data_IF_854252004083
#
_entry.id   IF_854252004083
#
_cell.length_a   1.000
_cell.length_b   1.000
_cell.length_c   1.000
_cell.angle_alpha   90.00
_cell.angle_beta   90.00
_cell.angle_gamma   90.00
#
_symmetry.space_group_name_H-M   'P 1'
#
loop_
_entity.id
_entity.type
_entity.pdbx_description
1 polymer ?
#
# COMPACT_ATOMS: atom_id res chain seq x y z
N UNK A 1 -35.46 20.90 7.77
CA UNK A 1 -34.99 21.14 5.84
C UNK A 1 -33.46 21.29 6.06
N UNK A 2 -33.06 22.41 6.34
CA UNK A 2 -31.52 23.16 5.66
C UNK A 2 -30.90 22.30 6.26
N UNK A 3 -30.68 21.78 7.52
CA UNK A 3 -30.39 20.75 8.46
C UNK A 3 -29.99 19.49 7.53
N UNK A 4 -31.29 18.60 7.15
CA UNK A 4 -31.25 17.50 6.61
C UNK A 4 -30.31 17.65 4.85
N UNK A 5 -31.15 18.67 4.36
CA UNK A 5 -30.05 18.98 2.87
C UNK A 5 -28.24 19.02 3.15
N UNK A 6 -28.13 19.99 4.31
CA UNK A 6 -26.54 19.81 4.23
C UNK A 6 -26.18 18.27 4.49
N UNK A 7 -26.86 17.90 5.27
CA UNK A 7 -26.30 16.19 5.77
C UNK A 7 -25.88 15.22 4.79
N UNK A 8 -27.31 15.45 3.48
CA UNK A 8 -27.09 14.62 2.42
C UNK A 8 -26.33 15.07 1.39
N UNK A 9 -25.98 16.50 1.06
CA UNK A 9 -24.73 17.08 0.59
C UNK A 9 -23.67 16.24 0.83
N UNK A 10 -23.42 16.23 2.03
CA UNK A 10 -21.89 16.01 2.98
C UNK A 10 -21.48 14.21 2.68
N UNK A 11 -22.73 13.27 3.27
CA UNK A 11 -22.55 12.13 2.59
C UNK A 11 -22.48 11.86 1.19
N UNK A 12 -22.90 12.69 0.22
CA UNK A 12 -23.10 12.50 -1.17
C UNK A 12 -21.39 12.43 -1.68
N UNK A 13 -20.78 13.79 -0.98
CA UNK A 13 -19.62 14.14 -1.11
C UNK A 13 -18.62 13.50 -0.97
N UNK A 14 -19.12 12.70 0.73
CA UNK A 14 -17.71 11.61 0.90
C UNK A 14 -17.61 10.81 -0.26
N UNK A 15 -19.21 10.04 -0.16
CA UNK A 15 -19.15 8.72 -1.46
C UNK A 15 -18.55 9.06 -2.58
N UNK A 16 -18.41 10.52 -3.12
CA UNK A 16 -17.53 10.67 -4.30
C UNK A 16 -16.12 10.88 -4.00
N UNK A 17 -15.73 11.38 -2.73
CA UNK A 17 -14.23 11.43 -2.45
C UNK A 17 -13.51 9.89 -2.16
N UNK A 18 -14.66 9.11 -1.54
CA UNK A 18 -14.05 7.76 -1.10
C UNK A 18 -14.11 7.13 -2.71
N UNK A 19 -14.52 7.17 -3.70
CA UNK A 19 -14.70 6.92 -5.04
C UNK A 19 -13.36 7.19 -5.83
N UNK A 20 -13.23 8.24 -5.37
CA UNK A 20 -12.37 8.83 -6.35
C UNK A 20 -10.72 8.01 -5.68
N UNK A 21 -11.01 8.26 -4.25
CA UNK A 21 -9.78 7.36 -3.42
C UNK A 21 -9.65 5.90 -3.81
N UNK A 22 -10.84 5.25 -4.10
CA UNK A 22 -10.33 4.07 -4.74
C UNK A 22 -9.83 3.94 -6.44
N UNK A 23 -10.45 4.42 -7.29
CA UNK A 23 -9.83 4.88 -8.25
C UNK A 23 -8.37 4.94 -8.33
N UNK A 24 -7.68 6.15 -7.49
CA UNK A 24 -6.18 6.35 -7.28
C UNK A 24 -5.48 5.11 -6.68
N UNK A 25 -6.74 4.18 -5.78
CA UNK A 25 -5.54 2.85 -5.47
C UNK A 25 -5.70 1.93 -6.06
N UNK A 26 -5.99 1.90 -7.08
CA UNK A 26 -6.41 0.89 -8.12
C UNK A 26 -5.50 1.59 -8.66
N UNK A 27 -5.15 2.36 -9.54
CA UNK A 27 -4.17 3.07 -10.20
C UNK A 27 -2.87 2.86 -10.09
N UNK A 28 -2.29 3.44 -8.73
CA UNK A 28 -1.36 2.95 -7.93
C UNK A 28 -0.69 1.71 -7.58
N UNK A 29 -1.84 0.84 -7.48
CA UNK A 29 -1.79 -0.42 -7.43
C UNK A 29 -1.10 -1.30 -9.14
N UNK A 30 -1.98 -0.30 -10.03
CA UNK A 30 -1.02 -0.94 -11.24
C UNK A 30 0.39 -0.72 -11.35
N UNK A 31 0.82 1.06 -11.05
CA UNK A 31 1.62 1.09 -10.91
C UNK A 31 2.73 0.46 -10.58
N UNK A 32 2.58 0.43 -9.12
CA UNK A 32 3.28 -1.03 -7.86
C UNK A 32 3.71 -2.36 -8.35
N UNK A 33 2.22 -3.10 -8.81
CA UNK A 33 2.44 -4.50 -10.18
C UNK A 33 3.34 -4.16 -11.30
N UNK A 34 3.21 -3.48 -11.67
CA UNK A 34 4.56 -3.12 -12.87
C UNK A 34 5.78 -2.76 -12.18
N UNK A 35 6.00 -1.80 -11.61
CA UNK A 35 7.47 -1.85 -10.66
C UNK A 35 8.13 -3.35 -10.19
N UNK A 36 6.66 -3.61 -9.36
CA UNK A 36 7.47 -5.01 -8.52
C UNK A 36 7.87 -6.45 -9.24
N UNK A 37 6.49 -6.17 -10.01
CA UNK A 37 6.56 -7.33 -11.43
C UNK A 37 7.78 -7.58 -11.91
N UNK A 38 8.56 -5.75 -12.59
CA UNK A 38 10.01 -5.79 -13.37
C UNK A 38 10.75 -6.20 -12.39
N UNK A 39 10.80 -5.96 -10.71
CA UNK A 39 11.64 -6.44 -9.86
C UNK A 39 12.05 -8.04 -10.04
N UNK A 40 10.70 -9.01 -9.61
CA UNK A 40 10.64 -9.96 -9.68
C UNK A 40 11.46 -10.96 -11.22
N UNK A 41 11.17 -10.30 -12.24
CA UNK A 41 11.19 -10.79 -13.22
C UNK A 41 12.84 -11.12 -13.79
N UNK A 42 13.42 -9.48 -13.10
CA UNK A 42 14.75 -9.27 -13.82
C UNK A 42 15.73 -9.94 -12.26
N UNK A 43 15.10 -10.23 -11.61
CA UNK A 43 16.18 -11.13 -10.55
C UNK A 43 16.26 -12.07 -10.05
N UNK A 44 15.00 -12.75 -11.55
CA UNK A 44 15.26 -14.37 -11.47
C UNK A 44 14.94 -15.18 -9.98
N UNK A 45 14.63 -14.73 -8.82
CA UNK A 45 14.88 -14.95 -7.59
C UNK A 45 13.93 -14.58 -7.05
N UNK A 46 12.92 -15.95 -6.87
CA UNK A 46 11.72 -16.01 -5.84
C UNK A 46 12.19 -16.20 -4.48
N UNK A 47 13.21 -16.86 -4.05
CA UNK A 47 13.81 -17.77 -3.01
C UNK A 47 13.99 -16.59 -1.50
N UNK A 48 13.79 -15.61 -1.92
CA UNK A 48 13.88 -14.01 -0.76
C UNK A 48 13.42 -12.96 -0.77
N UNK A 49 14.13 -11.91 -1.80
CA UNK A 49 13.09 -10.37 -1.97
C UNK A 49 11.83 -10.41 -3.08
N UNK A 50 12.16 -11.65 -3.81
CA UNK A 50 10.90 -11.96 -4.43
C UNK A 50 9.72 -12.48 -4.71
N UNK A 51 9.58 -13.69 -3.68
CA UNK A 51 8.31 -13.47 -2.31
C UNK A 51 7.64 -12.04 -1.78
N UNK A 52 8.05 -11.73 -1.55
CA UNK A 52 8.00 -10.48 -0.41
C UNK A 52 7.30 -9.81 -1.59
N UNK A 53 7.62 -9.15 -2.64
CA UNK A 53 6.86 -8.47 -3.53
C UNK A 53 5.82 -9.28 -4.36
N UNK A 54 5.62 -10.51 -4.20
CA UNK A 54 4.81 -11.61 -4.60
C UNK A 54 3.78 -11.19 -3.97
N UNK A 55 4.18 -11.50 -2.94
CA UNK A 55 2.57 -11.13 -2.00
C UNK A 55 2.07 -10.00 -1.26
N UNK A 56 3.17 -9.07 -1.95
CA UNK A 56 2.40 -7.44 -1.76
C UNK A 56 1.79 -7.19 -2.81
N UNK A 57 2.47 -7.99 -4.55
CA UNK A 57 1.66 -7.69 -5.92
C UNK A 57 -0.09 -8.41 -5.05
N UNK A 58 0.16 -9.82 -4.75
CA UNK A 58 -1.43 -10.44 -4.79
C UNK A 58 -2.33 -10.05 -3.33
N UNK A 59 -1.56 -9.47 -2.51
CA UNK A 59 -2.62 -8.71 -1.60
C UNK A 59 -2.87 -7.42 -1.98
N UNK A 60 -2.51 -6.67 -2.63
CA UNK A 60 -2.35 -5.03 -3.26
C UNK A 60 -3.94 -5.49 -4.24
N UNK A 61 -4.06 -6.19 -4.94
CA UNK A 61 -4.76 -6.29 -6.12
C UNK A 61 -6.12 -6.86 -5.38
N UNK A 62 -6.02 -7.66 -4.41
CA UNK A 62 -7.52 -8.36 -3.64
C UNK A 62 -7.72 -7.16 -2.70
N UNK A 63 -7.00 -5.89 -2.43
CA UNK A 63 -7.96 -5.25 -1.13
C UNK A 63 -8.24 -4.16 -2.11
N UNK A 64 -7.36 -3.58 -3.20
CA UNK A 64 -8.07 -2.80 -4.37
C UNK A 64 -9.25 -3.20 -5.26
N UNK A 65 -9.74 -4.34 -5.50
CA UNK A 65 -10.72 -4.85 -5.78
C UNK A 65 -11.97 -4.70 -4.88
N UNK A 66 -11.32 -5.00 -3.55
CA UNK A 66 -12.26 -5.40 -2.34
C UNK A 66 -12.84 -4.13 -2.20
N UNK A 67 -11.65 -3.06 -2.12
CA UNK A 67 -12.35 -1.76 -1.69
C UNK A 67 -13.08 -0.85 -2.24
N UNK A 68 -13.03 -1.05 -3.96
CA UNK A 68 -13.72 -0.76 -5.04
C UNK A 68 -15.52 -1.11 -5.06
N UNK A 69 -15.14 -2.66 -4.28
CA UNK A 69 -16.75 -3.64 -4.73
C UNK A 69 -17.42 -2.73 -3.52
N UNK A 70 -17.03 -2.32 -2.60
CA UNK A 70 -17.67 -1.58 -1.10
C UNK A 70 -18.54 0.10 -1.72
N UNK A 71 -18.23 0.36 -3.20
CA UNK A 71 -19.09 1.43 -3.30
C UNK A 71 -20.51 0.60 -4.18
N UNK A 72 -20.38 -0.54 -4.39
CA UNK A 72 -21.47 -1.27 -5.14
C UNK A 72 -22.29 -2.12 -4.24
N UNK A 73 -21.66 -2.72 -3.29
CA UNK A 73 -22.69 -3.45 -2.17
C UNK A 73 -23.18 -2.64 -0.97
N UNK A 74 -24.62 -2.52 -0.78
CA UNK A 74 -25.02 -2.08 0.43
C UNK A 74 -24.36 -2.76 1.64
N UNK A 75 -24.19 -1.08 1.92
CA UNK A 75 -22.86 -1.06 3.55
C UNK A 75 -23.83 -1.65 4.39
N UNK A 76 -24.78 -2.55 4.38
CA UNK A 76 -25.67 -3.54 5.22
C UNK A 76 -24.54 -4.76 5.86
N UNK A 77 -23.41 -4.74 5.11
CA UNK A 77 -22.41 -6.39 5.36
C UNK A 77 -21.69 -5.39 5.88
N UNK A 78 -21.83 -5.53 7.77
CA UNK A 78 -20.89 -4.93 8.53
C UNK A 78 -19.30 -6.44 8.39
N UNK A 79 -19.65 -7.20 8.22
CA UNK A 79 -18.67 -8.44 8.43
C UNK A 79 -17.15 -8.07 6.98
N UNK A 80 -17.93 -7.52 6.18
CA UNK A 80 -17.18 -7.24 4.85
C UNK A 80 -16.46 -5.95 4.85
N UNK A 81 -16.62 -4.64 5.90
CA UNK A 81 -15.50 -3.58 6.29
C UNK A 81 -14.69 -4.11 7.40
N UNK A 82 -15.15 -4.98 8.23
CA UNK A 82 -13.93 -5.52 9.02
C UNK A 82 -13.15 -6.09 8.14
N UNK A 83 -13.80 -7.21 7.43
CA UNK A 83 -12.50 -8.10 6.27
C UNK A 83 -11.98 -6.95 5.25
N UNK A 84 -12.40 -5.62 4.96
CA UNK A 84 -11.55 -4.97 4.21
C UNK A 84 -10.68 -3.93 4.98
N UNK A 85 -10.79 -3.81 6.12
CA UNK A 85 -10.16 -3.25 7.87
C UNK A 85 -8.82 -4.64 7.62
N UNK A 86 -9.18 -5.29 7.64
CA UNK A 86 -7.64 -6.55 7.97
C UNK A 86 -7.18 -6.74 6.44
N UNK A 87 -7.63 -6.59 5.50
CA UNK A 87 -6.93 -6.57 4.22
C UNK A 87 -6.36 -5.67 3.99
N UNK A 88 -6.78 -4.51 4.02
CA UNK A 88 -6.05 -3.13 4.62
C UNK A 88 -4.82 -2.79 5.25
N UNK A 89 -4.83 -3.62 6.36
CA UNK A 89 -3.70 -3.31 7.06
C UNK A 89 -2.81 -4.50 6.87
N UNK A 90 -2.90 -5.93 6.07
CA UNK A 90 -2.20 -7.17 6.10
C UNK A 90 -1.54 -6.22 4.76
N UNK A 91 -2.21 -5.78 3.50
CA UNK A 91 -1.38 -4.93 2.88
C UNK A 91 -0.27 -4.18 2.70
N UNK A 92 -0.54 -2.94 3.74
CA UNK A 92 0.10 -2.31 4.43
C UNK A 92 1.33 -3.19 4.90
N UNK A 93 1.37 -3.82 5.95
CA UNK A 93 2.75 -4.87 6.19
C UNK A 93 3.54 -5.19 5.02
N UNK A 94 2.61 -5.84 3.83
CA UNK A 94 3.21 -6.32 2.82
C UNK A 94 4.35 -5.32 1.83
N UNK A 95 3.07 -4.62 1.26
CA UNK A 95 3.52 -3.18 0.75
C UNK A 95 4.52 -2.63 1.45
N UNK A 96 4.87 -2.06 2.86
CA UNK A 96 5.65 -1.33 3.50
C UNK A 96 7.02 -2.71 3.76
N UNK A 97 6.77 -4.13 3.64
CA UNK A 97 8.11 -4.76 3.75
C UNK A 97 8.96 -4.88 2.10
N UNK A 98 8.39 -4.91 1.42
CA UNK A 98 8.79 -4.60 -0.29
C UNK A 98 9.30 -3.20 -0.38
N UNK A 99 8.59 -1.92 0.13
CA UNK A 99 9.28 -0.59 0.32
C UNK A 99 10.87 -0.82 1.49
N UNK A 100 10.72 -1.37 2.21
CA UNK A 100 11.57 -1.75 2.92
C UNK A 100 13.04 -2.44 2.12
N UNK A 101 12.68 -3.10 1.19
CA UNK A 101 13.79 -4.28 0.71
C UNK A 101 14.00 -3.24 -0.66
N UNK A 102 13.81 -2.29 -1.20
CA UNK A 102 13.50 -1.73 -2.44
C UNK A 102 14.64 -0.44 -1.96
N UNK A 103 14.05 0.30 -0.64
CA UNK A 103 14.70 1.36 -0.27
C UNK A 103 16.26 1.54 0.22
N UNK A 104 16.88 0.44 0.81
CA UNK A 104 18.36 0.19 0.99
C UNK A 104 18.49 -0.10 -0.79
N UNK A 105 18.84 -0.69 -1.31
CA UNK A 105 18.84 -0.77 -2.88
C UNK A 105 19.00 0.29 -3.76
N UNK A 106 18.11 1.38 -3.60
CA UNK A 106 17.92 2.63 -4.14
C UNK A 106 18.91 3.37 -3.85
N UNK A 107 19.52 3.27 -2.47
CA UNK A 107 20.32 4.05 -1.76
C UNK A 107 22.21 3.54 -2.31
N UNK A 108 21.83 2.60 -2.64
CA UNK A 108 23.05 1.82 -3.02
C UNK A 108 23.42 2.31 -4.22
N UNK A 109 22.51 2.24 -5.27
CA UNK A 109 21.96 3.03 -6.86
C UNK A 109 22.19 4.43 -6.80
N UNK A 110 22.00 5.01 -5.83
CA UNK A 110 22.70 6.59 -5.84
C UNK A 110 23.69 6.69 -5.10
N UNK A 111 24.82 6.21 -4.36
CA UNK A 111 25.67 5.86 -3.90
C UNK A 111 26.71 5.57 -4.89
N UNK A 112 26.33 4.57 -6.16
CA UNK A 112 26.71 4.38 -7.18
C UNK A 112 26.75 5.39 -8.29
N UNK A 113 26.22 6.70 -8.48
CA UNK A 113 25.79 7.82 -9.36
C UNK A 113 24.70 7.22 -10.58
N UNK A 114 24.30 5.53 -10.14
CA UNK A 114 23.35 5.27 -11.10
C UNK A 114 22.27 6.22 -11.23
N UNK A 115 21.26 6.84 -9.92
CA UNK A 115 20.49 7.74 -9.50
C UNK A 115 21.00 8.83 -9.01
N UNK A 116 20.41 9.61 -9.42
CA UNK A 116 20.46 11.30 -8.20
C UNK A 116 19.26 11.30 -7.21
N UNK A 117 19.09 10.90 -6.24
CA UNK A 117 18.25 11.09 -5.04
C UNK A 117 18.85 11.67 -4.00
N UNK A 118 19.54 13.00 -3.88
CA UNK A 118 19.99 13.45 -2.77
C UNK A 118 19.48 13.13 -1.49
N UNK A 119 18.02 13.59 -1.22
CA UNK A 119 17.49 13.99 -0.25
C UNK A 119 16.33 12.75 0.49
N UNK A 120 15.69 11.80 -0.27
CA UNK A 120 14.79 10.93 0.26
C UNK A 120 15.42 9.61 1.29
N UNK A 121 16.62 9.58 0.42
CA UNK A 121 17.39 8.13 0.41
C UNK A 121 18.69 8.52 1.78
N UNK A 122 18.71 9.51 2.11
CA UNK A 122 19.52 9.98 2.98
C UNK A 122 19.38 8.83 4.64
N UNK A 123 18.37 8.61 4.88
CA UNK A 123 17.50 7.60 5.89
C UNK A 123 17.92 6.51 6.16
N UNK A 124 18.22 6.06 4.62
CA UNK A 124 18.49 4.50 4.44
C UNK A 124 20.20 4.58 4.12
N UNK A 125 20.56 5.17 4.42
CA UNK A 125 22.55 5.60 4.30
C UNK A 125 23.16 4.76 5.40
N UNK A 126 22.79 4.52 6.50
CA UNK A 126 22.84 3.98 7.73
C UNK A 126 23.12 2.04 7.79
N UNK A 127 22.10 1.90 6.62
CA UNK A 127 21.85 -0.10 6.99
C UNK A 127 22.57 -0.67 6.62
N UNK A 128 24.41 -0.61 7.12
CA UNK A 128 25.04 -1.42 6.85
C UNK A 128 26.07 -0.99 5.59
N UNK A 129 27.34 -1.32 4.83
CA UNK A 129 28.05 -1.18 4.10
C UNK A 129 28.43 -2.11 2.43
N UNK A 130 28.40 -1.40 1.60
CA UNK A 130 28.36 -1.91 0.21
C UNK A 130 29.97 -2.85 0.04
N UNK A 131 29.59 -3.88 -0.74
CA UNK A 131 31.04 -4.74 -0.75
C UNK A 131 31.62 -5.06 -2.32
N UNK A 132 32.45 -5.34 -2.86
CA UNK A 132 32.77 -5.43 -3.65
C UNK A 132 33.11 -7.06 -4.13
N UNK A 133 32.72 -8.13 -4.63
CA UNK A 133 32.89 -9.55 -4.61
C UNK A 133 33.37 -9.98 -5.82
N UNK A 134 34.34 -10.46 -6.69
CA UNK A 134 34.43 -11.20 -7.59
C UNK A 134 34.16 -12.72 -7.78
N UNK A 135 32.89 -12.50 -8.51
CA UNK A 135 31.95 -13.46 -9.07
C UNK A 135 32.48 -14.46 -10.13
N UNK A 136 33.07 -15.70 -9.48
CA UNK A 136 33.51 -16.86 -10.12
C UNK A 136 32.90 -17.19 -10.90
N UNK A 137 32.18 -17.17 -11.63
CA UNK A 137 30.92 -17.79 -12.37
C UNK A 137 30.60 -16.83 -13.83
N UNK A 138 30.74 -15.44 -13.56
CA UNK A 138 30.56 -14.44 -14.42
C UNK A 138 31.87 -14.11 -14.88
N UNK A 139 33.16 -14.24 -14.32
CA UNK A 139 34.48 -13.85 -13.72
C UNK A 139 34.62 -11.90 -14.16
N UNK A 140 33.70 -11.45 -13.23
CA UNK A 140 33.75 -10.18 -12.99
C UNK A 140 32.90 -9.68 -11.53
N UNK A 141 33.92 -8.35 -11.61
CA UNK A 141 33.77 -7.43 -10.59
C UNK A 141 31.69 -7.32 -10.02
N UNK A 142 31.52 -7.40 -9.21
CA UNK A 142 30.20 -7.35 -8.98
C UNK A 142 29.88 -6.59 -7.58
N UNK A 143 29.17 -5.73 -7.44
CA UNK A 143 28.86 -4.90 -6.55
C UNK A 143 27.71 -5.63 -5.69
N UNK A 144 27.87 -5.93 -4.42
CA UNK A 144 27.17 -6.60 -3.93
C UNK A 144 26.53 -5.06 -2.31
N UNK A 145 25.36 -5.28 -3.18
CA UNK A 145 24.45 -4.00 -1.71
C UNK A 145 24.71 -4.39 -0.49
N UNK A 146 23.92 -3.63 0.25
CA UNK A 146 23.93 -3.75 1.85
C UNK A 146 22.73 -4.49 2.26
N UNK A 147 22.16 -5.05 1.56
CA UNK A 147 20.87 -6.31 1.35
C UNK A 147 21.82 -7.73 1.52
N UNK A 148 23.26 -7.74 1.06
CA UNK A 148 23.92 -8.94 0.69
C UNK A 148 23.44 -9.37 -0.97
N UNK A 149 23.16 -8.64 -1.81
CA UNK A 149 22.44 -9.15 -2.87
C UNK A 149 22.83 -8.31 -3.72
N UNK A 150 23.32 -8.02 -5.06
CA UNK A 150 24.09 -7.89 -6.40
C UNK A 150 23.15 -6.11 -6.81
N UNK A 151 23.82 -5.08 -6.72
CA UNK A 151 23.29 -3.91 -6.77
C UNK A 151 22.78 -3.78 -8.67
N UNK A 152 21.76 -3.68 -9.06
CA UNK A 152 20.83 -3.78 -10.30
C UNK A 152 19.55 -3.41 -10.45
N UNK A 153 19.00 -3.24 -11.69
CA UNK A 153 17.74 -2.59 -11.76
C UNK A 153 17.35 -1.73 -11.26
N UNK A 154 18.36 -0.43 -11.02
CA UNK A 154 17.60 0.41 -10.46
C UNK A 154 17.01 1.37 -10.52
N UNK A 155 16.67 1.42 -12.19
CA UNK A 155 14.68 2.35 -12.37
C UNK A 155 13.84 1.12 -11.93
N UNK A 156 13.82 0.03 -11.98
CA UNK A 156 12.88 -0.70 -11.65
C UNK A 156 12.46 -0.53 -9.96
N UNK A 157 13.68 -0.97 -9.38
CA UNK A 157 13.41 -0.48 -7.98
C UNK A 157 13.03 0.92 -7.57
N UNK A 158 13.50 1.57 -8.04
CA UNK A 158 12.67 3.49 -7.94
C UNK A 158 11.42 3.30 -8.56
N UNK A 159 11.05 2.88 -9.64
CA UNK A 159 9.19 2.72 -9.58
C UNK A 159 8.58 2.15 -8.71
N UNK A 160 9.39 1.38 -7.97
CA UNK A 160 8.54 0.16 -6.85
C UNK A 160 8.77 0.39 -5.36
N UNK A 161 9.82 1.68 -5.70
CA UNK A 161 10.28 2.00 -4.05
C UNK A 161 8.93 3.63 -4.20
N UNK A 162 8.70 4.37 -5.38
CA UNK A 162 7.93 5.51 -5.08
C UNK A 162 6.60 4.99 -5.05
N UNK A 163 6.43 3.60 -5.98
CA UNK A 163 4.49 3.53 -5.94
C UNK A 163 4.43 2.64 -4.71
N UNK A 164 5.24 2.14 -3.56
CA UNK A 164 4.98 1.53 -2.60
C UNK A 164 4.58 2.77 -1.74
N UNK A 165 5.57 3.56 -1.84
CA UNK A 165 5.40 4.93 -0.62
C UNK A 165 3.59 5.48 -1.21
N UNK A 166 3.41 5.48 -2.23
CA UNK A 166 2.34 6.17 -2.63
C UNK A 166 0.72 5.31 -2.42
N UNK A 167 1.40 4.06 -2.46
CA UNK A 167 0.43 2.85 -1.88
C UNK A 167 0.09 3.09 -0.48
N UNK A 168 1.34 3.19 0.55
CA UNK A 168 0.77 3.25 1.97
C UNK A 168 0.06 4.01 2.33
N UNK A 169 0.15 5.54 1.58
CA UNK A 169 -0.59 6.81 2.23
C UNK A 169 -2.03 6.37 1.39
N UNK A 170 -2.43 5.88 0.57
CA UNK A 170 -3.33 5.85 0.23
C UNK A 170 -4.24 4.56 1.29
N UNK A 171 -3.53 3.72 1.44
CA UNK A 171 -4.17 2.67 2.28
C UNK A 171 -4.37 2.99 3.68
N UNK A 172 -3.83 4.17 4.43
CA UNK A 172 -4.10 5.01 5.26
C UNK A 172 -5.15 5.56 5.30
N UNK A 173 -5.13 6.27 4.52
CA UNK A 173 -6.72 7.34 3.51
C UNK A 173 -7.82 6.35 3.87
N UNK A 174 -7.97 4.92 2.47
CA UNK A 174 -8.52 4.09 3.41
C UNK A 174 -9.00 3.35 4.20
N UNK A 175 -7.89 3.11 5.00
CA UNK A 175 -8.37 3.15 6.43
C UNK A 175 -9.39 3.71 6.95
N UNK A 176 -8.60 5.00 7.44
CA UNK A 176 -9.34 5.37 7.81
C UNK A 176 -11.00 5.61 7.56
N UNK A 177 -10.95 6.05 5.67
CA UNK A 177 -12.70 6.06 5.53
C UNK A 177 -13.59 4.39 5.50
N UNK A 178 -13.23 3.10 5.93
CA UNK A 178 -13.58 2.49 6.05
C UNK A 178 -13.49 2.54 7.45
N UNK A 179 -12.89 2.78 8.42
CA UNK A 179 -12.82 2.85 9.73
C UNK A 179 -13.84 3.94 10.27
N UNK A 180 -14.03 4.99 9.81
CA UNK A 180 -15.51 6.03 9.99
C UNK A 180 -16.48 5.37 9.51
N UNK A 181 -16.97 4.66 8.45
CA UNK A 181 -18.07 4.16 8.25
C UNK A 181 -18.57 3.04 9.15
N UNK A 182 -17.68 2.13 9.62
CA UNK A 182 -17.53 1.28 10.89
C UNK A 182 -18.31 1.99 12.15
N UNK A 183 -17.60 2.92 12.42
CA UNK A 183 -18.04 3.91 13.34
C UNK A 183 -19.07 4.84 13.80
N UNK A 184 -19.87 4.98 12.11
CA UNK A 184 -20.99 6.13 12.17
C UNK A 184 -21.99 4.70 12.35
N UNK A 185 -22.05 3.25 11.55
CA UNK A 185 -22.63 2.46 12.01
C UNK A 185 -22.80 1.59 13.34
N UNK A 186 -21.56 1.28 13.77
CA UNK A 186 -21.80 0.89 14.96
C UNK A 186 -22.15 1.76 16.03
N UNK A 187 -22.31 3.23 15.99
CA UNK A 187 -23.23 4.57 16.87
C UNK A 187 -24.54 4.35 16.59
N UNK A 188 -24.90 4.08 15.26
CA UNK A 188 -26.06 4.12 14.79
C UNK A 188 -27.23 2.84 15.46
N UNK A 189 -25.92 1.72 15.42
CA UNK A 189 -26.67 0.32 16.06
C UNK A 189 -26.83 0.48 17.44
N UNK A 190 -26.05 0.84 18.61
CA UNK A 190 -25.94 0.81 19.89
C UNK A 190 -26.62 1.89 20.43
N UNK A 191 -26.63 3.12 19.41
CA UNK A 191 -27.44 4.37 20.17
C UNK A 191 -29.17 4.25 19.78
N UNK A 192 -29.09 3.73 18.33
CA UNK A 192 -30.43 3.46 17.75
C UNK A 192 -31.89 2.54 18.59
N UNK A 193 -30.99 1.31 19.28
CA UNK A 193 -31.13 0.03 19.37
C UNK A 193 -31.70 0.17 20.77
N UNK A 194 -31.01 1.71 21.49
CA UNK A 194 -31.00 2.33 23.50
C UNK A 194 -32.26 2.74 23.24
N UNK A 195 -32.41 3.79 22.02
CA UNK A 195 -33.77 4.60 22.11
C UNK A 195 -35.10 3.63 21.85
N UNK A 196 -35.01 2.80 21.17
CA UNK A 196 -36.57 1.66 21.19
C UNK A 196 -36.17 0.77 22.29
N UNK A 197 -35.39 0.17 23.37
CA UNK A 197 -34.96 -0.42 24.46
C UNK A 197 -35.88 0.88 25.06
N UNK A 198 -35.13 2.10 25.01
CA UNK A 198 -35.73 3.03 26.12
C UNK A 198 -37.44 3.61 25.97
N UNK A 199 -38.30 2.72 24.84
CA UNK A 199 -39.39 3.41 24.76
C UNK A 199 -39.71 4.85 24.27
N UNK A 200 -38.62 5.81 23.60
CA UNK A 200 -38.84 6.67 23.25
C UNK A 200 -38.94 6.57 22.18
N UNK A 201 -40.39 6.58 21.59
CA UNK A 201 -40.97 6.83 19.62
C UNK A 201 -41.34 8.38 19.60
N UNK A 202 -40.51 8.82 18.87
CA UNK A 202 -41.14 10.05 18.26
C UNK A 202 -42.60 10.05 17.87
#
# INVERSE_FOLDING_TARGET
>A
MALEFMDTVCDFLRKFLSLIIGVLLAFCTLLYVIGTGRVITLEHNFAHAGFAHFLGIVFSIITAVCYIFLHFVPRKAYRLLYFISVMLVITMFFVAHSLGLAGPVISDCNELGIINYSDIVAKWKHMGTMGVIFDNATNTKVVIGRLGEPVRNCVAQELTFASALLMLILHVIALFDVQKVLLTRVKSKTYGERFVEMGISN
#
